data_IF_483886164222
#
_entry.id   IF_483886164222
#
_cell.length_a   1.000
_cell.length_b   1.000
_cell.length_c   1.000
_cell.angle_alpha   90.00
_cell.angle_beta   90.00
_cell.angle_gamma   90.00
#
_symmetry.space_group_name_H-M   'P 1'
#
loop_
_entity.id
_entity.type
_entity.pdbx_description
1 polymer ?
#
# COMPACT_ATOMS: atom_id res chain seq x y z
N UNK A 1 3.60 -10.50 -6.71
CA UNK A 1 4.07 -10.15 -7.85
C UNK A 1 5.25 -9.37 -7.07
N UNK A 2 4.42 -8.03 -6.29
CA UNK A 2 5.74 -6.85 -5.59
C UNK A 2 6.93 -7.22 -5.38
N UNK A 3 6.54 -8.11 -4.62
CA UNK A 3 8.40 -8.66 -3.89
C UNK A 3 9.08 -9.04 -5.31
N UNK A 4 8.42 -10.12 -6.66
CA UNK A 4 9.41 -10.39 -7.11
C UNK A 4 10.23 -9.48 -8.13
N UNK A 5 9.36 -8.11 -8.26
CA UNK A 5 10.11 -6.98 -9.13
C UNK A 5 10.46 -6.19 -8.20
N UNK A 6 10.60 -5.95 -6.76
CA UNK A 6 11.02 -5.20 -5.96
C UNK A 6 12.67 -5.81 -5.95
N UNK A 7 12.65 -7.17 -5.98
CA UNK A 7 13.78 -8.17 -5.62
C UNK A 7 14.69 -8.49 -7.20
N UNK A 8 14.32 -7.62 -8.23
CA UNK A 8 14.58 -7.87 -9.43
C UNK A 8 14.59 -9.66 -10.17
N UNK A 9 13.44 -10.00 -10.03
CA UNK A 9 12.71 -11.65 -10.16
C UNK A 9 11.97 -11.31 -11.54
N UNK A 10 11.43 -12.15 -11.92
CA UNK A 10 10.69 -12.08 -12.99
C UNK A 10 9.41 -12.16 -12.36
N UNK A 11 8.08 -11.23 -12.97
CA UNK A 11 7.18 -11.14 -12.61
C UNK A 11 6.29 -12.50 -11.79
N UNK A 12 5.61 -12.35 -11.43
CA UNK A 12 4.52 -13.36 -11.45
C UNK A 12 3.55 -13.36 -12.13
N UNK A 13 2.80 -12.63 -12.53
CA UNK A 13 1.68 -12.33 -12.69
C UNK A 13 2.00 -11.30 -14.63
N UNK A 14 1.75 -11.55 -15.78
CA UNK A 14 1.35 -10.29 -16.59
C UNK A 14 1.27 -8.71 -16.31
N UNK A 15 2.09 -7.84 -16.74
CA UNK A 15 1.52 -6.59 -16.63
C UNK A 15 0.85 -5.83 -17.07
N UNK A 16 -0.17 -6.54 -18.15
CA UNK A 16 -1.56 -5.82 -17.89
C UNK A 16 -2.06 -6.62 -16.54
N UNK A 17 -1.99 -7.39 -16.38
CA UNK A 17 -3.14 -7.87 -15.19
C UNK A 17 -3.15 -7.37 -14.28
N UNK A 18 -1.20 -7.32 -13.99
CA UNK A 18 -0.89 -5.88 -12.49
C UNK A 18 -1.43 -5.01 -12.79
N UNK A 19 -1.26 -4.25 -14.04
CA UNK A 19 -1.96 -2.54 -13.97
C UNK A 19 -3.44 -2.84 -13.95
N UNK A 20 -4.23 -3.87 -14.52
CA UNK A 20 -5.93 -4.01 -14.18
C UNK A 20 -5.97 -4.06 -12.82
N UNK A 21 -5.57 -4.72 -11.86
CA UNK A 21 -5.80 -4.75 -10.64
C UNK A 21 -5.10 -3.65 -9.58
N UNK A 22 -4.06 -3.23 -9.83
CA UNK A 22 -3.88 -1.91 -9.69
C UNK A 22 -5.08 -0.96 -9.61
N UNK A 23 -4.90 -0.50 -11.05
CA UNK A 23 -6.83 0.63 -11.24
C UNK A 23 -7.76 -0.10 -10.53
N UNK A 24 -8.32 -1.16 -10.34
CA UNK A 24 -9.13 -1.63 -9.35
C UNK A 24 -8.89 -1.29 -8.30
N UNK A 25 -7.83 -1.04 -7.65
CA UNK A 25 -7.41 -0.94 -6.41
C UNK A 25 -7.55 0.45 -6.13
N UNK A 26 -7.05 1.00 -7.40
CA UNK A 26 -7.04 2.27 -6.93
C UNK A 26 -8.67 3.23 -6.80
N UNK A 27 -8.93 3.04 -7.81
CA UNK A 27 -10.00 3.10 -8.11
C UNK A 27 -11.23 3.35 -6.95
N UNK A 28 -11.47 1.63 -6.15
CA UNK A 28 -12.13 1.74 -5.21
C UNK A 28 -11.80 1.48 -4.29
N UNK A 29 -10.78 0.80 -3.85
CA UNK A 29 -10.11 0.97 -2.01
C UNK A 29 -9.30 2.41 -1.58
N UNK A 30 -9.13 3.00 -3.01
CA UNK A 30 -8.18 4.53 -2.44
C UNK A 30 -9.07 5.39 -2.50
N UNK A 31 -9.20 5.82 -4.10
CA UNK A 31 -10.08 7.22 -4.18
C UNK A 31 -11.50 6.78 -4.01
N UNK A 32 -12.08 5.68 -4.38
CA UNK A 32 -13.38 5.46 -3.70
C UNK A 32 -13.41 5.33 -1.86
N UNK A 33 -12.56 5.21 -1.41
CA UNK A 33 -12.76 5.20 0.14
C UNK A 33 -12.43 6.74 0.73
N UNK A 34 -12.84 6.75 1.32
CA UNK A 34 -12.44 8.34 2.22
C UNK A 34 -11.49 9.55 1.33
N UNK A 35 -12.28 9.46 -0.18
CA UNK A 35 -11.37 10.24 -1.15
C UNK A 35 -10.14 10.38 -0.46
N UNK A 36 -9.30 9.35 -0.76
CA UNK A 36 -8.38 8.89 -0.49
C UNK A 36 -7.34 9.09 0.42
N UNK A 37 -8.21 9.86 1.41
CA UNK A 37 -7.53 10.86 2.90
C UNK A 37 -7.15 9.76 3.52
N UNK A 38 -7.45 8.25 3.90
CA UNK A 38 -7.57 7.59 4.74
C UNK A 38 -6.24 6.46 4.52
N UNK A 39 -5.76 6.61 3.42
CA UNK A 39 -4.84 5.19 2.53
C UNK A 39 -6.18 4.08 1.75
N UNK A 40 -5.33 3.40 1.48
CA UNK A 40 -6.42 2.10 0.66
C UNK A 40 -6.86 0.94 1.86
N UNK A 41 -8.47 0.92 1.76
CA UNK A 41 -9.22 0.12 2.59
C UNK A 41 -8.52 -1.02 1.97
N UNK A 42 -8.75 -2.21 2.77
CA UNK A 42 -8.16 -3.58 3.03
C UNK A 42 -9.37 -4.53 1.61
N UNK A 43 -10.37 -3.94 1.53
CA UNK A 43 -11.04 -5.05 0.67
C UNK A 43 -12.43 -3.94 0.44
N UNK A 44 -12.81 -3.55 -0.65
CA UNK A 44 -13.75 -3.02 -1.41
C UNK A 44 -14.20 -3.69 -2.47
N UNK A 45 -15.51 -3.55 -3.25
CA UNK A 45 -16.05 -4.06 -4.16
C UNK A 45 -15.89 -2.75 -5.07
N UNK A 46 -15.96 -2.74 -6.18
CA UNK A 46 -16.03 -1.28 -7.24
C UNK A 46 -17.08 -0.57 -6.91
N UNK A 47 -17.91 -0.75 -6.39
CA UNK A 47 -19.42 -0.07 -5.75
C UNK A 47 -19.22 0.51 -4.69
N UNK A 48 -17.95 -0.01 -4.10
CA UNK A 48 -17.81 0.89 -2.76
C UNK A 48 -18.06 -0.21 -1.27
N UNK A 49 -18.82 -1.29 -1.78
CA UNK A 49 -19.15 -1.98 -0.71
C UNK A 49 -18.33 -2.65 -0.19
N UNK A 50 -18.03 -2.89 1.55
CA UNK A 50 -17.29 -3.96 1.73
C UNK A 50 -17.00 -5.50 1.23
N UNK A 51 -15.99 -6.35 1.23
CA UNK A 51 -16.00 -7.38 0.88
C UNK A 51 -16.56 -8.13 2.03
N UNK A 52 -16.50 -8.11 3.04
CA UNK A 52 -17.65 -8.79 4.15
C UNK A 52 -18.16 -7.79 4.96
N UNK A 53 -19.21 -7.33 4.44
CA UNK A 53 -20.26 -6.51 5.58
C UNK A 53 -20.40 -6.58 7.16
N UNK A 54 -20.22 -7.72 7.46
CA UNK A 54 -20.33 -7.95 8.88
C UNK A 54 -18.26 -7.50 9.73
N UNK A 55 -17.71 -7.49 8.72
CA UNK A 55 -16.54 -7.99 9.39
C UNK A 55 -15.62 -6.20 9.16
N UNK A 56 -14.20 -6.26 9.86
CA UNK A 56 -14.13 -4.70 10.01
C UNK A 56 -13.03 -4.58 9.41
N UNK A 57 -12.46 -5.88 8.95
CA UNK A 57 -10.91 -6.15 7.75
C UNK A 57 -11.07 -5.02 6.52
N UNK A 58 -12.29 -5.14 5.98
CA UNK A 58 -11.99 -4.53 4.34
C UNK A 58 -12.79 -3.16 4.49
N UNK A 59 -12.84 -2.55 5.87
CA UNK A 59 -12.46 -0.67 5.77
C UNK A 59 -11.22 -0.46 6.44
N UNK A 60 -10.22 -1.72 7.43
CA UNK A 60 -9.39 -1.29 7.89
C UNK A 60 -8.43 -1.04 6.80
N UNK A 61 -7.62 0.15 7.30
CA UNK A 61 -6.20 0.54 6.46
C UNK A 61 -5.02 0.03 7.33
N UNK A 62 -4.43 -1.71 6.54
CA UNK A 62 -3.01 -1.81 6.93
C UNK A 62 -1.89 -0.89 6.45
N UNK A 63 -1.35 -0.91 7.33
CA UNK A 63 0.07 0.54 6.98
C UNK A 63 0.83 -0.48 6.12
N UNK A 64 1.18 -1.07 6.59
CA UNK A 64 2.43 -1.63 6.01
C UNK A 64 2.23 -2.46 4.54
N UNK A 65 0.55 -2.85 4.43
CA UNK A 65 0.28 -3.53 2.98
C UNK A 65 0.29 -2.15 2.43
N UNK A 66 -0.15 -0.89 3.12
CA UNK A 66 -0.34 0.18 2.16
C UNK A 66 0.94 0.64 1.48
N UNK A 67 2.02 0.48 2.71
CA UNK A 67 3.83 0.62 1.59
C UNK A 67 4.15 0.11 1.31
N UNK A 68 3.84 -0.98 1.29
CA UNK A 68 3.91 -2.23 0.18
C UNK A 68 3.31 -1.86 -1.45
N UNK A 69 2.24 -1.60 -1.27
CA UNK A 69 1.28 -0.96 -2.55
C UNK A 69 1.88 0.44 -2.99
N UNK A 70 2.29 0.94 -2.64
CA UNK A 70 2.63 1.97 -2.65
C UNK A 70 3.64 1.88 -3.35
N UNK A 71 4.82 0.85 -2.87
CA UNK A 71 6.22 0.70 -4.10
C UNK A 71 5.34 -0.36 -5.06
N UNK A 72 4.79 -0.87 -5.11
CA UNK A 72 4.35 -1.71 -6.28
C UNK A 72 3.46 -0.51 -7.19
N UNK A 73 3.05 0.29 -6.94
CA UNK A 73 2.57 1.11 -8.07
C UNK A 73 3.61 2.37 -8.50
N UNK A 74 5.01 2.29 -7.49
CA UNK A 74 5.76 3.27 -8.00
C UNK A 74 6.55 2.28 -8.96
N UNK A 75 6.90 1.31 -8.87
CA UNK A 75 7.82 -0.06 -9.64
C UNK A 75 6.80 -0.09 -10.95
N UNK A 76 5.76 0.36 -10.93
CA UNK A 76 4.42 0.33 -12.38
C UNK A 76 4.59 1.53 -13.23
N UNK A 77 5.53 2.70 -12.40
CA UNK A 77 5.59 4.00 -12.68
C UNK A 77 4.71 5.12 -12.69
N UNK A 78 3.80 4.79 -11.85
CA UNK A 78 2.56 5.06 -10.93
C UNK A 78 3.10 6.46 -9.79
N UNK A 79 4.10 7.06 -9.78
CA UNK A 79 4.80 7.53 -9.07
C UNK A 79 3.52 8.28 -7.65
N UNK A 80 3.06 9.47 -8.75
CA UNK A 80 1.90 10.08 -8.08
C UNK A 80 0.71 9.36 -7.03
N UNK A 81 0.25 8.16 -7.82
CA UNK A 81 -0.24 7.34 -7.15
C UNK A 81 0.20 6.81 -6.12
N UNK A 82 1.54 6.53 -6.01
CA UNK A 82 2.29 5.95 -4.86
C UNK A 82 2.68 6.92 -3.91
N UNK A 83 2.85 8.51 -3.89
CA UNK A 83 3.15 9.52 -3.04
C UNK A 83 1.42 9.28 -2.11
N UNK A 84 0.24 9.53 -2.93
CA UNK A 84 -0.89 9.90 -2.66
C UNK A 84 -0.98 8.57 -1.54
N UNK A 85 -0.92 7.83 -1.91
CA UNK A 85 -1.10 6.38 -0.56
C UNK A 85 -0.54 6.72 0.61
N UNK A 86 0.83 6.92 0.07
CA UNK A 86 2.10 7.05 1.35
C UNK A 86 1.52 7.88 2.19
N UNK A 87 1.50 9.38 1.81
CA UNK A 87 1.27 10.72 2.52
C UNK A 87 -0.59 10.17 3.28
N UNK A 88 -1.03 9.41 2.67
CA UNK A 88 -2.19 9.40 3.29
C UNK A 88 -2.37 8.75 4.24
N UNK A 89 -1.50 7.66 4.68
CA UNK A 89 -1.42 6.90 5.81
C UNK A 89 -0.54 7.48 6.78
N UNK A 90 0.64 8.12 6.55
CA UNK A 90 1.28 9.09 7.53
C UNK A 90 0.72 10.43 8.00
N UNK A 91 -0.13 10.62 7.11
CA UNK A 91 -1.04 12.02 7.79
C UNK A 91 -1.68 11.17 9.03
N UNK A 92 -2.44 9.85 8.58
CA UNK A 92 -3.30 9.61 9.34
C UNK A 92 -2.77 9.24 11.41
N UNK A 93 -1.53 8.10 10.97
CA UNK A 93 -0.16 8.29 12.04
C UNK A 93 -0.06 9.30 12.63
N UNK A 94 0.50 10.45 11.67
CA UNK A 94 1.04 11.94 12.59
C UNK A 94 -0.82 12.66 12.98
N UNK A 95 -1.61 12.66 12.39
CA UNK A 95 -2.87 13.09 13.10
C UNK A 95 -3.20 12.04 14.47
N UNK A 96 -3.18 10.88 14.62
CA UNK A 96 -3.07 10.24 15.51
C UNK A 96 -2.06 10.29 16.81
N UNK A 97 -1.30 10.48 16.30
CA UNK A 97 -0.30 11.01 17.83
C UNK A 97 0.50 9.85 17.90
N UNK A 98 0.98 9.20 16.80
CA UNK A 98 1.31 7.51 16.60
C UNK A 98 2.86 7.35 16.14
N UNK A 99 3.73 8.50 15.87
CA UNK A 99 4.82 8.69 15.25
C UNK A 99 5.85 7.73 15.67
N UNK A 100 5.95 7.28 16.76
CA UNK A 100 6.84 6.24 17.46
C UNK A 100 6.27 4.87 17.88
N UNK A 101 4.80 4.82 17.43
CA UNK A 101 3.92 3.21 17.57
C UNK A 101 3.17 2.93 16.46
N UNK A 102 3.57 3.20 15.46
CA UNK A 102 2.55 2.76 14.38
C UNK A 102 2.02 1.68 13.92
N UNK A 103 0.87 1.73 13.54
CA UNK A 103 -0.44 0.38 13.98
C UNK A 103 -0.07 -0.23 13.40
N UNK A 104 -0.83 -1.57 12.76
CA UNK A 104 -1.01 -2.66 12.01
C UNK A 104 -2.02 -2.21 11.09
N UNK A 105 -3.02 -1.65 11.97
CA UNK A 105 -4.28 -1.22 11.43
C UNK A 105 -4.96 0.43 12.05
N UNK A 106 -5.56 0.99 11.20
CA UNK A 106 -5.97 2.10 11.15
C UNK A 106 -7.57 1.97 10.57
N UNK A 107 -8.78 2.50 11.45
CA UNK A 107 -9.89 2.86 11.10
C UNK A 107 -10.39 4.29 10.95
N UNK A 108 -10.85 4.20 9.98
CA UNK A 108 -11.71 5.79 9.78
C UNK A 108 -12.64 6.67 11.03
N UNK A 109 -12.45 5.80 11.50
CA UNK A 109 -13.59 6.21 12.98
C UNK A 109 -11.72 6.36 13.88
N UNK A 110 -10.91 6.65 13.74
CA UNK A 110 -9.79 7.13 14.44
C UNK A 110 -9.68 6.22 15.52
N UNK A 111 -9.42 5.13 15.14
CA UNK A 111 -9.65 3.84 16.08
C UNK A 111 -8.24 3.09 15.08
N UNK A 112 -7.49 2.18 16.27
CA UNK A 112 -6.39 1.48 15.90
C UNK A 112 -6.43 0.09 16.28
N UNK A 113 -5.32 -0.87 16.03
CA UNK A 113 -4.95 -2.16 16.16
C UNK A 113 -3.51 -2.28 16.00
N UNK A 114 -2.77 -2.71 17.34
CA UNK A 114 -2.01 -3.57 17.40
C UNK A 114 -0.59 -2.16 17.10
N UNK A 115 -0.53 -1.78 18.27
CA UNK A 115 0.58 -0.52 17.90
C UNK A 115 1.73 -1.47 18.27
N UNK A 116 2.72 -0.77 18.00
CA UNK A 116 4.68 -0.88 17.82
C UNK A 116 4.90 -2.28 16.85
N UNK A 117 3.74 -2.57 15.76
CA UNK A 117 4.18 -3.90 14.95
C UNK A 117 4.75 -3.36 14.03
N UNK A 118 5.84 -4.40 13.70
CA UNK A 118 6.93 -3.84 12.59
C UNK A 118 6.77 -3.88 11.18
N UNK A 119 5.51 -4.71 10.83
CA UNK A 119 5.15 -4.46 9.47
C UNK A 119 4.80 -3.09 8.45
N UNK A 120 5.43 -1.93 9.65
CA UNK A 120 5.00 -0.62 9.24
C UNK A 120 6.72 -0.33 8.24
N UNK A 121 7.40 -1.46 8.61
CA UNK A 121 8.88 -1.01 7.94
C UNK A 121 8.92 -1.51 6.59
N UNK A 122 7.36 -1.80 6.09
CA UNK A 122 7.30 -1.81 4.65
C UNK A 122 7.69 -0.90 3.59
N UNK A 123 7.67 0.73 4.37
CA UNK A 123 8.05 1.78 4.07
C UNK A 123 9.59 1.74 3.07
N UNK A 124 10.21 1.20 3.87
CA UNK A 124 11.74 0.81 3.21
C UNK A 124 11.62 0.09 1.85
N UNK A 125 10.91 -0.62 1.54
CA UNK A 125 10.51 -0.80 0.23
C UNK A 125 10.01 0.50 -0.80
N UNK A 126 9.59 1.08 -0.65
CA UNK A 126 8.88 2.42 -0.93
C UNK A 126 10.12 3.31 -1.47
N UNK A 127 11.57 3.22 -0.44
CA UNK A 127 12.34 3.97 -0.85
C UNK A 127 13.33 3.24 -1.62
N UNK A 128 13.49 2.10 -1.44
CA UNK A 128 14.11 1.15 -2.06
C UNK A 128 13.77 1.23 -3.51
N UNK A 129 12.59 1.87 -4.21
CA UNK A 129 12.23 2.14 -5.75
C UNK A 129 13.03 3.62 -5.93
N UNK A 130 13.27 4.05 -4.93
CA UNK A 130 13.76 5.43 -5.43
C UNK A 130 15.38 5.47 -5.62
N UNK A 131 15.84 4.35 -5.51
CA UNK A 131 17.17 4.57 -5.51
C UNK A 131 17.34 3.41 -6.25
N UNK A 132 18.97 3.20 -7.21
CA UNK A 132 19.44 2.29 -7.31
C UNK A 132 20.11 0.97 -6.82
N UNK A 133 19.17 0.79 -5.43
CA UNK A 133 20.37 0.32 -4.37
C UNK A 133 19.57 -1.72 -5.02
N UNK A 134 20.72 -2.30 -5.37
CA UNK A 134 20.42 -3.65 -5.80
C UNK A 134 20.32 -4.49 -4.29
N UNK A 135 19.10 -4.82 -3.74
CA UNK A 135 18.57 -5.52 -2.98
C UNK A 135 18.86 -7.06 -2.97
N UNK A 136 19.37 -7.24 -4.48
CA UNK A 136 20.09 -8.77 -4.68
C UNK A 136 21.54 -7.61 -5.33
N UNK A 137 23.40 -8.35 -5.08
CA UNK A 137 23.52 -8.21 -5.77
C UNK A 137 23.85 -8.83 -7.41
N UNK A 138 24.05 -7.99 -8.21
CA UNK A 138 24.03 -8.88 -9.50
C UNK A 138 22.62 -8.94 -10.23
N UNK A 139 21.57 -8.78 -9.53
CA UNK A 139 20.46 -8.97 -10.22
C UNK A 139 20.15 -7.56 -10.77
N UNK A 140 20.33 -8.06 -12.41
CA UNK A 140 19.82 -7.02 -13.48
C UNK A 140 18.76 -6.66 -13.33
N UNK A 141 17.99 -5.17 -13.10
CA UNK A 141 16.51 -4.83 -13.14
C UNK A 141 15.80 -5.19 -14.67
N UNK A 142 15.45 -6.02 -15.05
CA UNK A 142 14.34 -6.13 -16.09
C UNK A 142 13.62 -4.86 -16.69
N UNK A 143 13.80 -4.25 -17.72
CA UNK A 143 13.62 -3.37 -18.44
C UNK A 143 11.33 -2.84 -18.28
#
# INVERSE_FOLDING_TARGET
>A
DFYARLLGLPPVVSEANARSSLQAIKEACFEGFADGRLGVANGLRRDGTPLDPNGTHPLEVWTGINFGLAAYYRLMGETNTALAITQAVVNQVYAGGMQFRTPEALTGQNTFRACHYLRAMAIWALWATHTDWELIPGAERQP
#
